data_IF_226304192604
#
_entry.id   IF_226304192604
#
_cell.length_a   1.000
_cell.length_b   1.000
_cell.length_c   1.000
_cell.angle_alpha   90.00
_cell.angle_beta   90.00
_cell.angle_gamma   90.00
#
_symmetry.space_group_name_H-M   'P 1'
#
loop_
_entity.id
_entity.type
_entity.pdbx_description
1 polymer ?
#
# COMPACT_ATOMS: atom_id res chain seq x y z
N UNK A 1 17.72 -6.49 -2.58
CA UNK A 1 15.99 -6.18 -2.36
C UNK A 1 14.91 -7.15 -2.99
N UNK A 2 15.12 -6.85 -4.47
CA UNK A 2 14.41 -7.78 -5.25
C UNK A 2 14.33 -8.98 -4.72
N UNK A 3 15.36 -9.87 -4.71
CA UNK A 3 15.59 -11.47 -4.41
C UNK A 3 15.23 -11.81 -2.70
N UNK A 4 15.41 -10.32 -1.86
CA UNK A 4 14.93 -10.69 -0.46
C UNK A 4 13.81 -10.92 -0.64
N UNK A 5 12.67 -9.46 -1.21
CA UNK A 5 11.17 -9.74 -0.91
C UNK A 5 10.62 -11.02 -1.67
N UNK A 6 11.29 -11.55 -2.43
CA UNK A 6 10.61 -12.71 -3.88
C UNK A 6 11.20 -13.90 -2.71
N UNK A 7 12.07 -14.24 -1.77
CA UNK A 7 12.04 -15.12 -0.85
C UNK A 7 11.51 -15.02 0.03
N UNK A 8 11.40 -13.70 0.72
CA UNK A 8 10.27 -14.11 2.12
C UNK A 8 8.78 -13.97 1.71
N UNK A 9 8.41 -13.74 0.95
CA UNK A 9 6.82 -13.36 0.28
C UNK A 9 6.50 -15.15 -0.38
N UNK A 10 7.76 -16.23 -0.52
CA UNK A 10 7.17 -17.41 -0.79
C UNK A 10 6.50 -17.96 -0.20
N UNK A 11 4.66 -18.43 -0.55
CA UNK A 11 4.23 -19.24 0.12
C UNK A 11 4.82 -20.39 0.46
N UNK A 12 4.51 -21.30 1.58
CA UNK A 12 4.63 -22.49 1.55
C UNK A 12 6.07 -22.83 2.27
N UNK A 13 6.89 -22.12 1.74
CA UNK A 13 8.54 -22.18 1.70
C UNK A 13 9.20 -21.32 2.86
N UNK A 14 8.42 -19.77 3.26
CA UNK A 14 8.95 -18.87 3.77
C UNK A 14 7.57 -18.32 4.79
N UNK A 15 7.39 -17.44 5.66
CA UNK A 15 6.46 -16.33 5.77
C UNK A 15 5.76 -16.50 4.75
N UNK A 16 5.65 -16.17 3.67
CA UNK A 16 4.86 -16.15 2.94
C UNK A 16 3.55 -15.16 2.73
N UNK A 17 4.21 -14.01 1.65
CA UNK A 17 2.60 -12.45 1.69
C UNK A 17 2.39 -12.23 0.55
N UNK A 18 1.36 -11.56 0.00
CA UNK A 18 1.22 -10.81 -1.40
C UNK A 18 2.12 -9.94 -1.41
N UNK A 19 3.32 -9.44 -0.34
CA UNK A 19 3.91 -8.05 -0.64
C UNK A 19 4.47 -8.38 0.98
N UNK A 20 6.09 -7.44 0.59
CA UNK A 20 6.44 -6.93 1.88
C UNK A 20 6.37 -5.02 1.88
N UNK A 21 6.19 -4.33 3.45
CA UNK A 21 6.23 -3.29 3.45
C UNK A 21 7.42 -2.63 4.48
N UNK A 22 8.48 -1.92 3.94
CA UNK A 22 9.08 -1.43 4.94
C UNK A 22 8.58 0.26 5.31
N UNK A 23 8.73 0.19 6.50
CA UNK A 23 8.59 1.53 7.68
C UNK A 23 9.55 2.10 7.67
N UNK A 24 10.56 3.43 7.00
CA UNK A 24 12.05 4.45 7.03
C UNK A 24 11.02 5.79 7.38
N UNK A 25 12.26 6.30 8.45
CA UNK A 25 12.61 7.70 8.81
C UNK A 25 11.98 9.01 7.39
N UNK A 26 11.01 9.43 7.55
CA UNK A 26 10.75 10.76 6.84
C UNK A 26 11.14 12.03 7.17
N UNK A 27 10.96 13.42 6.17
CA UNK A 27 11.60 14.45 6.87
C UNK A 27 10.14 15.30 6.62
N UNK A 28 9.08 14.83 6.07
CA UNK A 28 8.08 14.95 5.76
C UNK A 28 6.41 14.59 5.77
N UNK A 29 6.85 13.68 6.96
CA UNK A 29 5.52 13.00 7.30
C UNK A 29 6.10 12.48 8.80
N UNK A 30 5.26 11.48 9.19
CA UNK A 30 5.54 10.87 10.27
C UNK A 30 6.14 9.47 10.08
N UNK A 31 6.15 9.13 8.89
CA UNK A 31 7.14 7.87 8.43
C UNK A 31 6.95 7.93 6.59
N UNK A 32 8.13 7.20 6.72
CA UNK A 32 7.64 6.92 4.60
C UNK A 32 8.03 5.48 4.75
N UNK A 33 6.76 5.41 3.96
CA UNK A 33 7.11 3.95 3.40
C UNK A 33 7.31 3.01 2.24
N UNK A 34 7.87 1.80 2.46
CA UNK A 34 8.18 1.35 0.35
C UNK A 34 7.52 0.01 0.78
N UNK A 35 6.65 -0.54 -0.47
CA UNK A 35 5.83 -1.13 -0.88
C UNK A 35 6.17 -2.04 -1.76
N UNK A 36 6.39 -3.55 -1.68
CA UNK A 36 6.62 -4.24 -2.44
C UNK A 36 5.74 -5.36 -2.84
N UNK A 37 5.26 -5.94 -4.31
CA UNK A 37 4.47 -6.92 -4.09
C UNK A 37 5.79 -8.23 -3.93
N UNK A 38 5.36 -9.27 -4.04
CA UNK A 38 5.70 -10.66 -4.30
C UNK A 38 6.90 -11.43 -4.83
N UNK A 39 6.24 -10.61 -6.18
CA UNK A 39 7.27 -10.38 -7.15
C UNK A 39 8.27 -9.89 -7.61
N UNK A 40 8.66 -8.66 -6.19
CA UNK A 40 9.67 -7.56 -6.07
C UNK A 40 9.65 -6.17 -6.73
N UNK A 41 8.39 -6.18 -7.24
CA UNK A 41 7.89 -5.05 -8.07
C UNK A 41 7.86 -4.13 -7.14
N UNK A 42 8.29 -2.54 -6.92
CA UNK A 42 7.38 -1.91 -6.02
C UNK A 42 5.96 -0.83 -6.64
N UNK A 43 5.04 -0.85 -5.84
CA UNK A 43 4.15 -0.97 -5.61
C UNK A 43 3.76 0.59 -5.00
N UNK A 44 3.15 1.56 -5.95
CA UNK A 44 2.95 2.82 -5.11
C UNK A 44 2.03 3.04 -4.11
N UNK A 45 0.88 2.28 -4.38
CA UNK A 45 -0.22 2.73 -2.85
C UNK A 45 -0.96 1.26 -2.87
N UNK A 46 -1.45 1.00 -2.07
CA UNK A 46 -2.23 -0.55 -1.49
C UNK A 46 -3.20 0.15 -0.32
N UNK A 47 -4.06 -0.18 -0.26
CA UNK A 47 -5.17 0.54 0.25
C UNK A 47 -5.27 -0.45 1.82
N UNK A 48 -4.94 -1.23 1.75
CA UNK A 48 -5.06 -2.62 2.44
C UNK A 48 -3.99 -2.44 3.30
N UNK A 49 -2.66 -2.51 2.70
CA UNK A 49 -1.30 -1.66 2.94
C UNK A 49 -0.87 -1.07 4.02
N UNK A 50 -1.84 0.51 3.57
CA UNK A 50 -1.47 1.57 3.85
C UNK A 50 -2.64 1.72 5.34
N UNK A 51 -3.67 0.83 5.72
CA UNK A 51 -3.99 0.68 6.71
C UNK A 51 -2.92 0.07 7.76
N UNK A 52 -2.64 -0.96 7.64
CA UNK A 52 -1.55 -2.10 8.61
C UNK A 52 -0.34 -1.21 8.59
N UNK A 53 -0.34 -0.15 7.82
CA UNK A 53 1.28 0.69 8.38
C UNK A 53 1.00 1.35 9.35
N UNK A 54 0.02 2.50 9.07
CA UNK A 54 -0.17 3.37 9.70
C UNK A 54 -0.75 2.81 11.14
N UNK A 55 -1.93 1.61 11.23
CA UNK A 55 -1.63 0.82 12.65
C UNK A 55 -0.30 0.34 13.16
N UNK A 56 0.33 -0.30 12.48
CA UNK A 56 1.94 -0.66 13.00
C UNK A 56 2.52 0.26 13.44
N UNK A 57 2.78 1.61 12.60
CA UNK A 57 3.50 2.71 13.25
C UNK A 57 3.01 3.00 14.51
N UNK A 58 1.99 3.46 14.82
CA UNK A 58 0.91 3.67 16.00
C UNK A 58 1.22 2.25 16.71
N UNK A 59 1.57 1.35 16.83
CA UNK A 59 2.16 0.40 17.96
C UNK A 59 3.36 0.74 18.11
N UNK A 60 4.12 1.03 17.57
CA UNK A 60 5.92 1.26 17.73
C UNK A 60 5.92 2.55 18.17
N UNK A 61 4.68 3.16 18.39
CA UNK A 61 4.74 4.47 19.09
C UNK A 61 5.79 5.93 17.76
N UNK A 62 5.77 5.10 16.98
CA UNK A 62 6.21 6.24 15.31
C UNK A 62 4.98 7.51 15.43
N UNK A 63 3.81 7.12 15.61
CA UNK A 63 2.18 8.02 14.72
C UNK A 63 1.62 8.01 16.04
N UNK A 64 0.64 9.21 16.34
CA UNK A 64 -0.51 8.72 17.12
C UNK A 64 -1.53 8.26 16.28
N UNK A 65 -3.29 9.06 17.09
CA UNK A 65 -4.44 8.33 16.45
C UNK A 65 -4.10 9.04 14.59
N UNK A 66 -3.72 10.12 14.56
CA UNK A 66 -3.79 10.81 13.28
C UNK A 66 -2.70 11.08 12.93
N UNK A 67 -2.02 10.25 11.81
CA UNK A 67 -0.71 9.74 11.03
C UNK A 67 -0.62 9.98 9.55
N UNK A 68 0.32 10.80 8.93
CA UNK A 68 0.77 10.61 7.63
C UNK A 68 1.68 10.20 7.19
N UNK A 69 1.84 9.51 5.77
CA UNK A 69 3.19 8.74 5.80
C UNK A 69 3.10 8.92 4.03
N UNK A 70 5.02 8.97 3.84
CA UNK A 70 5.42 9.18 2.35
C UNK A 70 5.16 8.00 1.48
N UNK A 71 4.46 7.97 0.03
CA UNK A 71 4.38 7.00 -0.86
C UNK A 71 5.15 7.43 -2.29
N UNK A 72 4.90 6.89 -3.36
CA UNK A 72 5.10 6.78 -4.28
C UNK A 72 4.37 7.91 -4.71
N UNK A 73 2.85 7.40 -4.46
CA UNK A 73 2.21 8.39 -4.65
C UNK A 73 1.50 9.70 -4.00
N UNK A 74 2.70 9.99 -3.29
CA UNK A 74 2.44 10.82 -2.44
C UNK A 74 2.50 11.04 -0.73
N UNK A 75 2.06 11.87 0.12
CA UNK A 75 1.93 11.80 1.08
C UNK A 75 0.18 11.34 1.56
N UNK A 76 0.26 10.81 2.01
CA UNK A 76 -0.75 10.01 2.57
C UNK A 76 -1.73 10.09 3.93
N UNK A 77 -2.92 10.66 4.33
CA UNK A 77 -3.45 10.48 6.01
C UNK A 77 -4.20 9.26 6.08
N UNK A 78 -3.73 9.06 7.12
CA UNK A 78 -4.62 8.19 7.79
C UNK A 78 -5.65 8.72 9.88
N UNK A 79 -6.28 7.85 9.95
CA UNK A 79 -6.90 8.02 11.27
C UNK A 79 -7.57 6.76 11.94
N UNK A 80 -7.05 6.91 13.23
CA UNK A 80 -7.48 5.46 13.71
C UNK A 80 -8.46 5.45 15.23
N UNK A 81 -9.50 4.95 15.26
CA UNK A 81 -10.73 4.77 16.05
C UNK A 81 -10.78 3.67 16.75
N UNK A 82 -10.21 3.48 17.73
CA UNK A 82 -9.69 2.11 17.92
C UNK A 82 -9.23 0.83 17.19
N UNK A 83 -9.97 -0.01 16.84
CA UNK A 83 -8.94 -1.39 15.82
C UNK A 83 -10.07 -0.78 14.58
N UNK A 84 -9.92 0.39 13.78
CA UNK A 84 -10.34 0.71 12.55
C UNK A 84 -9.71 1.52 12.24
N UNK A 85 -8.87 1.74 10.96
CA UNK A 85 -8.22 2.66 9.95
C UNK A 85 -8.97 3.17 8.96
N UNK A 86 -9.03 4.88 8.98
CA UNK A 86 -9.69 5.24 7.69
C UNK A 86 -8.24 5.69 6.79
N UNK A 87 -8.19 5.45 6.13
CA UNK A 87 -7.37 5.92 5.09
C UNK A 87 -7.76 7.01 3.72
N UNK A 88 -6.92 8.22 3.85
CA UNK A 88 -7.41 9.09 2.73
C UNK A 88 -6.77 8.04 0.99
N UNK A 89 -7.78 7.71 0.44
CA UNK A 89 -7.39 7.79 -1.01
C UNK A 89 -6.50 8.60 -1.79
N UNK A 90 -5.57 8.15 -2.99
CA UNK A 90 -5.33 9.40 -3.54
C UNK A 90 -6.74 9.55 -4.55
N UNK A 91 -6.58 10.86 -4.98
CA UNK A 91 -7.89 11.73 -5.82
C UNK A 91 -7.62 10.58 -7.25
N UNK A 92 -8.99 10.19 -7.93
CA UNK A 92 -8.81 9.17 -8.64
C UNK A 92 -8.89 9.99 -10.14
N UNK A 93 -8.26 9.98 -11.15
CA UNK A 93 -8.01 10.64 -12.14
C UNK A 93 -8.49 9.75 -13.69
N UNK A 94 -8.34 10.40 -14.87
CA UNK A 94 -8.27 9.41 -15.93
C UNK A 94 -10.09 8.49 -15.84
N UNK A 95 -11.07 9.41 -15.38
CA UNK A 95 -12.68 8.99 -15.79
C UNK A 95 -12.40 8.32 -17.61
N UNK A 96 -12.85 7.09 -17.78
CA UNK A 96 -13.51 6.85 -18.82
C UNK A 96 -14.51 6.05 -19.21
N UNK A 97 -15.59 6.50 -19.73
CA UNK A 97 -17.03 5.83 -19.92
C UNK A 97 -16.63 5.32 -21.03
N UNK A 98 -17.87 4.24 -21.33
CA UNK A 98 -18.09 3.76 -22.39
C UNK A 98 -16.89 2.72 -23.04
N UNK A 99 -16.19 2.37 -22.20
CA UNK A 99 -14.68 1.66 -22.55
C UNK A 99 -15.19 0.11 -22.97
N UNK A 100 -15.23 -0.10 -24.21
CA UNK A 100 -15.47 -1.26 -25.26
C UNK A 100 -14.15 -2.28 -24.51
N UNK A 101 -14.79 -3.09 -23.58
CA UNK A 101 -13.78 -4.71 -23.21
C UNK A 101 -14.36 -5.95 -24.22
N UNK A 102 -12.88 -6.11 -25.03
CA UNK A 102 -13.03 -7.49 -26.08
C UNK A 102 -13.18 -8.80 -25.21
N UNK A 103 -14.01 -9.03 -25.13
CA UNK A 103 -14.39 -10.94 -23.98
C UNK A 103 -14.33 -11.59 -25.28
N UNK A 104 -13.55 -12.36 -25.82
CA UNK A 104 -12.91 -13.30 -26.82
C UNK A 104 -13.62 -12.78 -28.33
N UNK A 105 -13.15 -11.95 -28.64
CA UNK A 105 -13.79 -11.04 -29.75
C UNK A 105 -15.14 -10.79 -29.93
N UNK A 106 -15.72 -10.24 -28.84
CA UNK A 106 -17.03 -9.37 -28.77
C UNK A 106 -17.16 -8.53 -28.15
N UNK A 107 -16.86 -7.59 -28.61
CA UNK A 107 -17.15 -6.05 -27.99
C UNK A 107 -18.24 -5.69 -26.85
N UNK A 108 -17.93 -5.71 -25.71
CA UNK A 108 -18.95 -4.95 -24.64
C UNK A 108 -18.26 -3.64 -24.36
N UNK A 109 -19.38 -3.05 -24.36
CA UNK A 109 -19.94 -1.74 -23.93
C UNK A 109 -20.19 -1.58 -22.13
#
# INVERSE_FOLDING_TARGET
MIDFVQRVCRRGQSVGADGLMFIEPSERADFKWRFFNADGSEGEMCGNGGRCAARYAKELGIAADSVSFETIAGVIDATMNGSRVKLRMTQPFDYRAGIELDINGRGVV
#
